data_IF_088621797954
#
_entry.id   IF_088621797954
#
_cell.length_a   1.000
_cell.length_b   1.000
_cell.length_c   1.000
_cell.angle_alpha   90.00
_cell.angle_beta   90.00
_cell.angle_gamma   90.00
#
_symmetry.space_group_name_H-M   'P 1'
#
loop_
_entity.id
_entity.type
_entity.pdbx_description
1 polymer ?
#
# COMPACT_ATOMS: atom_id res chain seq x y z
N UNK A 1 60.31 -10.04 16.34
CA UNK A 1 59.32 -11.00 16.60
C UNK A 1 57.98 -10.35 17.13
N UNK A 2 57.98 -9.81 17.88
CA UNK A 2 57.52 -9.42 18.99
C UNK A 2 56.26 -8.50 18.16
N UNK A 3 56.94 -7.41 17.20
CA UNK A 3 55.97 -6.84 16.91
C UNK A 3 54.67 -7.47 15.87
N UNK A 4 55.50 -8.31 14.90
CA UNK A 4 54.96 -9.31 13.93
C UNK A 4 53.20 -9.38 14.34
N UNK A 5 53.33 -10.37 15.54
CA UNK A 5 52.36 -11.09 16.00
C UNK A 5 51.29 -9.70 16.56
N UNK A 6 51.87 -8.72 17.04
CA UNK A 6 51.10 -7.25 17.52
C UNK A 6 50.29 -6.95 16.66
N UNK A 7 50.53 -6.66 15.60
CA UNK A 7 49.86 -6.10 14.15
C UNK A 7 49.02 -7.33 13.59
N UNK A 8 49.76 -8.29 13.53
CA UNK A 8 48.44 -9.53 13.33
C UNK A 8 47.01 -9.81 13.68
N UNK A 9 47.56 -9.39 15.37
CA UNK A 9 46.30 -9.75 16.24
C UNK A 9 44.94 -8.43 16.14
N UNK A 10 45.76 -6.81 15.88
CA UNK A 10 45.14 -6.18 15.23
C UNK A 10 44.26 -6.13 14.40
N UNK A 11 44.45 -6.77 12.95
CA UNK A 11 43.80 -6.99 11.75
C UNK A 11 43.18 -7.96 11.97
N UNK A 12 42.94 -9.28 12.77
CA UNK A 12 42.24 -10.21 13.05
C UNK A 12 40.73 -9.66 13.86
N UNK A 13 41.70 -8.54 15.12
CA UNK A 13 40.19 -7.77 15.95
C UNK A 13 39.70 -7.08 14.80
N UNK A 14 40.11 -6.38 14.22
CA UNK A 14 39.37 -5.34 13.21
C UNK A 14 38.24 -5.84 12.42
N UNK A 15 38.84 -7.24 11.82
CA UNK A 15 38.39 -8.26 10.83
C UNK A 15 36.91 -8.38 11.01
N UNK A 16 37.38 -8.59 12.41
CA UNK A 16 36.38 -9.74 13.69
C UNK A 16 35.09 -8.61 13.85
N UNK A 17 35.39 -7.35 13.88
CA UNK A 17 34.54 -6.49 14.20
C UNK A 17 33.50 -6.38 13.14
N UNK A 18 34.38 -5.95 12.10
CA UNK A 18 33.27 -5.80 11.00
C UNK A 18 32.40 -6.82 10.57
N UNK A 19 33.01 -8.05 10.64
CA UNK A 19 32.44 -9.63 10.43
C UNK A 19 31.25 -9.03 11.35
N UNK A 20 31.30 -8.91 13.05
CA UNK A 20 30.03 -9.31 13.50
C UNK A 20 29.28 -8.19 13.20
N UNK A 21 29.51 -6.72 13.43
CA UNK A 21 28.71 -5.63 13.38
C UNK A 21 28.12 -5.90 11.70
N UNK A 22 28.73 -5.98 11.01
CA UNK A 22 28.11 -6.43 9.19
C UNK A 22 26.87 -7.47 9.43
N UNK A 23 27.13 -8.28 9.76
CA UNK A 23 26.30 -9.62 10.10
C UNK A 23 24.82 -8.85 10.79
N UNK A 24 25.65 -8.21 12.22
CA UNK A 24 24.33 -7.95 13.04
C UNK A 24 23.32 -6.99 12.65
N UNK A 25 23.91 -6.06 11.60
CA UNK A 25 24.02 -4.98 10.61
C UNK A 25 22.68 -5.65 9.47
N UNK A 26 23.37 -6.53 9.25
CA UNK A 26 22.16 -7.13 8.00
C UNK A 26 21.32 -8.38 8.60
N UNK A 27 21.13 -8.17 9.35
CA UNK A 27 20.13 -9.20 10.29
C UNK A 27 19.27 -8.38 11.13
N UNK A 28 19.27 -6.80 11.45
CA UNK A 28 18.77 -5.59 11.59
C UNK A 28 18.08 -5.35 10.63
N UNK A 29 18.74 -5.13 8.95
CA UNK A 29 18.71 -4.60 7.97
C UNK A 29 17.18 -5.66 7.31
N UNK A 30 17.22 -7.02 7.27
CA UNK A 30 16.40 -7.96 6.83
C UNK A 30 15.23 -7.73 7.57
N UNK A 31 15.35 -7.62 9.00
CA UNK A 31 14.43 -7.14 9.98
C UNK A 31 13.40 -5.81 9.64
N UNK A 32 14.26 -4.96 9.88
CA UNK A 32 13.51 -3.68 8.85
C UNK A 32 12.91 -3.89 8.30
N UNK A 33 13.48 -4.59 6.78
CA UNK A 33 12.67 -4.60 5.53
C UNK A 33 11.08 -5.50 5.64
N UNK A 34 11.45 -6.68 6.31
CA UNK A 34 10.19 -7.03 6.89
C UNK A 34 9.36 -6.97 7.72
N UNK A 35 9.40 -5.82 8.52
CA UNK A 35 8.49 -5.10 9.06
C UNK A 35 8.09 -4.03 8.32
N UNK A 36 9.18 -3.49 7.42
CA UNK A 36 8.33 -2.45 6.19
C UNK A 36 7.47 -2.74 5.32
N UNK A 37 7.36 -3.87 5.04
CA UNK A 37 6.95 -4.80 4.07
C UNK A 37 5.34 -5.29 4.90
N UNK A 38 5.09 -5.36 5.72
CA UNK A 38 4.04 -5.49 6.60
C UNK A 38 3.70 -5.06 7.39
N UNK A 39 3.95 -3.39 7.32
CA UNK A 39 3.44 -2.17 7.78
C UNK A 39 2.82 -1.28 6.45
N UNK A 40 3.67 -1.76 5.32
CA UNK A 40 3.22 -0.99 4.27
C UNK A 40 1.60 -1.62 3.27
N UNK A 41 1.89 -3.16 4.04
CA UNK A 41 0.57 -3.92 3.17
C UNK A 41 -0.70 -3.40 4.71
N UNK A 42 -0.33 -3.27 5.71
CA UNK A 42 -1.26 -2.79 6.82
C UNK A 42 -2.15 -1.33 6.29
N UNK A 43 -0.99 -0.98 5.88
CA UNK A 43 -1.23 0.98 5.62
C UNK A 43 -1.92 0.52 3.53
N UNK A 44 -1.85 -0.33 2.89
CA UNK A 44 -2.74 -0.70 1.66
C UNK A 44 -1.91 0.11 0.49
N UNK A 45 -0.61 -0.01 0.84
CA UNK A 45 0.46 1.19 -0.01
C UNK A 45 1.44 -0.17 -0.65
N UNK A 46 2.32 -0.12 -1.61
CA UNK A 46 3.15 -0.78 -2.28
C UNK A 46 4.25 -1.38 -1.23
N UNK A 47 3.78 -2.12 -0.68
CA UNK A 47 4.55 -3.22 0.06
C UNK A 47 5.89 -3.79 -0.40
N UNK A 48 6.13 -3.85 -1.78
CA UNK A 48 6.91 -4.74 -2.43
C UNK A 48 7.90 -3.95 -2.72
N UNK A 49 7.80 -2.53 -3.08
CA UNK A 49 8.62 -1.32 -3.40
C UNK A 49 8.95 -1.18 -2.09
N UNK A 50 8.39 -0.66 -1.41
CA UNK A 50 8.86 -0.10 0.40
C UNK A 50 10.28 -1.08 0.93
N UNK A 51 10.03 -1.98 0.50
CA UNK A 51 10.47 -3.49 1.37
C UNK A 51 11.81 -3.05 0.21
N UNK A 52 12.00 -2.88 -1.40
CA UNK A 52 13.26 -3.20 -2.14
C UNK A 52 14.04 -1.83 -1.63
N UNK A 53 13.45 -0.97 -1.50
CA UNK A 53 13.92 1.00 -1.48
C UNK A 53 14.60 0.83 -0.07
N UNK A 54 13.76 0.20 1.24
CA UNK A 54 14.38 -0.22 2.36
C UNK A 54 15.69 -0.98 2.56
N UNK A 55 15.85 -1.90 1.57
CA UNK A 55 16.37 -3.22 1.47
C UNK A 55 18.28 -2.48 0.68
N UNK A 56 17.63 -1.69 -0.06
CA UNK A 56 18.35 -0.83 -0.83
C UNK A 56 19.62 0.03 -0.27
N UNK A 57 18.72 1.46 0.41
CA UNK A 57 18.75 2.34 1.25
C UNK A 57 19.41 2.07 2.18
N UNK A 58 19.70 1.13 2.69
CA UNK A 58 19.23 0.67 4.37
C UNK A 58 18.68 1.46 5.55
N UNK A 59 19.19 2.37 6.02
CA UNK A 59 18.34 2.77 7.12
C UNK A 59 17.97 4.34 6.52
N UNK A 60 18.73 4.86 5.35
CA UNK A 60 18.14 5.97 4.57
C UNK A 60 17.01 5.74 3.83
N UNK A 61 16.22 4.63 3.43
CA UNK A 61 15.10 3.95 3.08
C UNK A 61 14.32 3.76 3.88
N UNK A 62 14.51 3.31 4.90
CA UNK A 62 13.62 3.82 6.20
C UNK A 62 13.12 5.03 7.08
N UNK A 63 13.96 5.94 6.89
CA UNK A 63 13.81 7.41 7.15
C UNK A 63 12.91 8.17 5.96
N UNK A 64 13.03 7.69 4.96
CA UNK A 64 12.20 7.84 4.06
C UNK A 64 10.66 7.44 3.84
N UNK A 65 10.89 6.16 4.36
CA UNK A 65 9.32 5.09 4.70
C UNK A 65 8.61 5.86 5.73
N UNK A 66 9.54 6.10 6.60
CA UNK A 66 8.82 7.09 7.54
C UNK A 66 7.89 7.86 7.58
N UNK A 67 8.79 8.85 6.86
CA UNK A 67 8.30 10.72 6.57
C UNK A 67 6.87 10.23 5.42
N UNK A 68 6.71 9.49 4.99
CA UNK A 68 5.72 8.94 3.67
C UNK A 68 4.78 8.35 4.30
N UNK A 69 5.19 7.46 5.47
CA UNK A 69 4.31 6.60 5.96
C UNK A 69 3.12 6.98 6.19
N UNK A 70 1.82 6.44 5.44
CA UNK A 70 0.53 7.56 5.36
C UNK A 70 -0.17 7.09 6.73
N UNK A 71 -0.69 7.74 7.60
CA UNK A 71 -1.42 7.61 8.70
C UNK A 71 -2.64 6.29 8.80
N UNK A 72 -2.53 5.41 10.07
CA UNK A 72 -3.69 4.53 9.10
C UNK A 72 -5.32 5.22 10.02
N UNK A 73 -6.32 5.20 9.02
CA UNK A 73 -7.35 6.00 8.88
C UNK A 73 -8.34 5.43 10.18
N UNK A 74 -8.34 5.94 11.52
CA UNK A 74 -9.02 5.65 12.38
C UNK A 74 -10.72 5.18 12.09
N UNK A 75 -10.72 4.59 12.29
CA UNK A 75 -12.15 3.98 12.47
C UNK A 75 -12.76 4.83 13.53
N UNK A 76 -13.09 5.48 13.71
CA UNK A 76 -13.74 6.48 14.68
C UNK A 76 -15.12 7.23 14.66
N UNK A 77 -16.09 7.77 15.06
CA UNK A 77 -17.00 8.26 14.89
C UNK A 77 -16.37 9.74 15.34
N UNK A 78 -15.53 10.12 15.49
CA UNK A 78 -15.00 11.45 16.13
C UNK A 78 -13.45 11.91 15.03
N UNK A 79 -13.74 11.71 13.60
CA UNK A 79 -13.02 12.49 13.09
C UNK A 79 -13.44 13.38 12.12
N UNK A 80 -14.36 14.56 12.74
CA UNK A 80 -14.91 15.67 12.61
C UNK A 80 -14.58 17.00 12.04
N UNK A 81 -12.84 16.95 12.09
CA UNK A 81 -12.94 18.35 11.27
C UNK A 81 -11.39 17.98 10.78
N UNK A 82 -11.46 18.56 9.71
CA UNK A 82 -10.39 19.06 8.39
C UNK A 82 -9.86 17.79 7.63
N UNK A 83 -9.46 17.97 6.34
CA UNK A 83 -9.65 17.27 5.74
C UNK A 83 -9.52 16.19 5.01
N UNK A 84 -10.35 14.91 4.82
CA UNK A 84 -9.96 13.92 3.98
C UNK A 84 -10.49 14.17 2.72
N UNK A 85 -9.47 14.44 1.81
CA UNK A 85 -9.32 13.95 0.63
C UNK A 85 -9.77 13.02 0.18
N UNK A 86 -11.46 12.86 -0.09
CA UNK A 86 -12.60 11.81 -0.51
C UNK A 86 -11.40 10.75 -1.35
N UNK A 87 -11.28 9.34 -0.63
CA UNK A 87 -11.33 8.03 -1.28
C UNK A 87 -12.40 8.13 -1.95
N UNK A 88 -12.06 8.44 -3.19
CA UNK A 88 -12.81 7.29 -4.43
C UNK A 88 -12.76 6.26 -4.72
N UNK A 89 -12.50 5.28 -3.76
CA UNK A 89 -13.21 3.84 -4.63
C UNK A 89 -14.63 3.29 -4.23
N UNK A 90 -15.44 3.45 -5.22
CA UNK A 90 -17.18 3.55 -5.46
C UNK A 90 -17.49 2.21 -5.70
N UNK A 91 -17.39 1.51 -4.23
CA UNK A 91 -18.45 0.79 -4.41
C UNK A 91 -19.71 0.50 -4.66
N UNK A 92 -20.35 -0.43 -5.35
CA UNK A 92 -21.92 0.09 -6.52
C UNK A 92 -23.01 -0.54 -5.36
N UNK A 93 -23.61 0.31 -5.21
CA UNK A 93 -25.12 0.53 -4.14
C UNK A 93 -26.02 -0.50 -5.14
N UNK A 94 -27.28 -0.62 -4.31
CA UNK A 94 -28.36 -2.08 -5.04
C UNK A 94 -28.73 -1.85 -6.00
N UNK A 95 -29.15 -2.51 -6.82
CA UNK A 95 -28.81 -2.84 -8.07
C UNK A 95 -30.52 -2.62 -8.54
N UNK A 96 -30.80 -1.50 -9.03
CA UNK A 96 -32.33 -1.55 -9.29
C UNK A 96 -33.10 -1.68 -10.78
N UNK A 97 -33.69 -2.89 -10.44
CA UNK A 97 -34.62 -3.92 -11.81
C UNK A 97 -34.67 -2.89 -12.99
N UNK A 98 -33.39 -3.50 -13.91
CA UNK A 98 -33.25 -2.80 -15.22
C UNK A 98 -34.31 -3.36 -15.82
N UNK A 99 -35.22 -2.28 -16.63
CA UNK A 99 -36.45 -3.16 -17.76
C UNK A 99 -35.34 -3.01 -18.88
N UNK A 100 -36.52 -3.66 -20.14
CA UNK A 100 -35.44 -3.65 -21.87
C UNK A 100 -36.80 -3.06 -22.40
N UNK A 101 -36.87 -2.17 -23.69
CA UNK A 101 -37.80 -2.04 -24.42
C UNK A 101 -37.51 -2.96 -25.03
N UNK A 102 -38.90 -3.49 -25.57
CA UNK A 102 -39.20 -4.51 -26.25
C UNK A 102 -39.03 -4.31 -27.85
N UNK A 103 -39.03 -2.82 -28.04
CA UNK A 103 -39.10 -2.56 -29.72
C UNK A 103 -37.58 -2.27 -30.24
N UNK A 104 -36.76 -2.33 -29.60
CA UNK A 104 -35.53 -1.62 -29.77
C UNK A 104 -34.43 -2.19 -29.05
N UNK A 105 -34.64 -2.99 -27.79
CA UNK A 105 -33.89 -3.55 -27.09
C UNK A 105 -33.02 -2.81 -26.10
N UNK A 106 -32.91 -1.46 -26.41
CA UNK A 106 -32.19 -0.72 -25.37
C UNK A 106 -32.76 -0.91 -23.74
N UNK A 107 -31.75 -0.81 -22.76
CA UNK A 107 -31.58 -0.76 -21.06
C UNK A 107 -32.62 0.44 -21.01
N UNK A 108 -33.30 0.36 -20.22
CA UNK A 108 -34.06 2.09 -19.64
C UNK A 108 -34.41 1.58 -17.91
N UNK A 109 -34.44 2.71 -17.45
CA UNK A 109 -34.68 2.70 -16.28
C UNK A 109 -36.00 2.62 -15.57
N UNK A 110 -36.36 1.49 -14.39
CA UNK A 110 -37.48 0.97 -14.04
C UNK A 110 -38.52 1.75 -14.57
N UNK A 111 -38.75 3.03 -13.75
CA UNK A 111 -39.99 3.72 -13.82
C UNK A 111 -40.38 4.67 -14.86
N UNK A 112 -39.58 4.44 -16.08
CA UNK A 112 -39.68 5.63 -17.15
C UNK A 112 -41.07 4.70 -17.91
N UNK A 113 -41.55 5.95 -18.62
CA UNK A 113 -42.86 5.71 -19.31
C UNK A 113 -42.74 5.22 -21.10
N UNK A 114 -41.50 6.09 -21.83
CA UNK A 114 -40.91 6.15 -23.11
C UNK A 114 -39.35 5.69 -23.28
N UNK A 115 -38.95 5.06 -23.92
CA UNK A 115 -37.88 5.27 -24.55
C UNK A 115 -37.31 5.97 -24.84
N UNK A 116 -36.05 6.68 -24.39
CA UNK A 116 -35.26 7.77 -25.05
C UNK A 116 -34.69 7.83 -26.27
N UNK A 117 -34.81 6.20 -26.83
CA UNK A 117 -33.86 6.06 -28.05
C UNK A 117 -34.66 5.99 -29.05
N UNK A 118 -36.00 5.39 -29.08
CA UNK A 118 -36.62 4.94 -30.31
C UNK A 118 -38.51 6.24 -29.82
N UNK A 119 -38.36 6.34 -28.86
CA UNK A 119 -39.94 7.16 -28.60
C UNK A 119 -41.09 6.39 -28.26
N UNK A 120 -40.61 5.00 -28.29
CA UNK A 120 -42.22 3.90 -28.11
C UNK A 120 -42.22 4.23 -26.39
N UNK A 121 -43.65 4.01 -26.04
CA UNK A 121 -44.37 3.54 -24.84
C UNK A 121 -43.52 2.24 -23.88
N UNK A 122 -42.77 2.18 -22.94
CA UNK A 122 -42.49 0.91 -22.34
C UNK A 122 -43.51 0.85 -21.02
N UNK A 123 -44.06 -0.65 -21.81
CA UNK A 123 -45.01 -0.76 -20.94
C UNK A 123 -44.04 -1.81 -19.63
N UNK A 124 -45.08 -1.10 -18.08
CA UNK A 124 -44.52 -1.98 -17.04
C UNK A 124 -45.32 -3.15 -16.97
N UNK A 125 -44.31 -4.18 -16.54
CA UNK A 125 -44.60 -5.41 -16.50
C UNK A 125 -44.89 -5.04 -14.93
#
# INVERSE_FOLDING_TARGET
>A
MILQAQDLTESLVIIGFFLIFGLVGCVIQILLTVWTHKDAKARNMSADLWAVVVLIFGLLGLIIYLIVRSPKAIKGPEQARAPQLVQKEEAPAPQPTKKFCSECGSEVKGDAQFCPLCGNKIRAA
#
